data_IF_338684057501
#
_entry.id   IF_338684057501
#
_cell.length_a   1.000
_cell.length_b   1.000
_cell.length_c   1.000
_cell.angle_alpha   90.00
_cell.angle_beta   90.00
_cell.angle_gamma   90.00
#
_symmetry.space_group_name_H-M   'P 1'
#
loop_
_entity.id
_entity.type
_entity.pdbx_description
1 polymer ?
#
# COMPACT_ATOMS: atom_id res chain seq x y z
N UNK A 1 -9.50 -2.14 15.44
CA UNK A 1 -9.98 -2.13 14.17
C UNK A 1 -9.32 -1.53 13.16
N UNK A 2 -9.06 -2.51 11.90
CA UNK A 2 -8.07 -1.84 11.17
C UNK A 2 -8.48 -0.70 10.02
N UNK A 3 -7.13 0.16 10.12
CA UNK A 3 -7.81 1.30 9.31
C UNK A 3 -7.68 1.15 8.54
N UNK A 4 -8.48 1.78 7.32
CA UNK A 4 -8.50 1.79 5.34
C UNK A 4 -6.99 1.93 4.68
N UNK A 5 -6.00 2.60 5.44
CA UNK A 5 -4.40 2.66 5.37
C UNK A 5 -4.37 1.34 5.13
N UNK A 6 -4.21 0.64 6.40
CA UNK A 6 -3.93 -0.41 7.06
C UNK A 6 -4.65 -1.73 5.56
N UNK A 7 -5.79 -2.15 5.28
CA UNK A 7 -6.45 -2.49 4.60
C UNK A 7 -5.82 -2.94 3.37
N UNK A 8 -5.85 -0.76 2.69
CA UNK A 8 -5.21 -1.08 1.59
C UNK A 8 -3.75 -1.38 1.02
N UNK A 9 -3.15 -1.32 2.31
CA UNK A 9 -1.72 -2.13 2.05
C UNK A 9 -1.63 -3.44 2.09
N UNK A 10 -2.79 -4.01 2.78
CA UNK A 10 -2.56 -5.64 2.66
C UNK A 10 -3.34 -5.98 1.18
N UNK A 11 -4.67 -5.60 0.74
CA UNK A 11 -4.32 -5.39 -0.67
C UNK A 11 -3.44 -4.88 -2.36
N UNK A 12 -2.75 -4.10 -2.05
CA UNK A 12 -1.87 -4.23 -2.95
C UNK A 12 -0.72 -5.11 -2.69
N UNK A 13 0.16 -5.08 -1.37
CA UNK A 13 0.83 -6.29 -1.57
C UNK A 13 0.64 -7.46 -1.54
N UNK A 14 -1.05 -8.38 -1.75
CA UNK A 14 -1.11 -9.14 -2.24
C UNK A 14 -1.33 -8.92 -3.49
N UNK A 15 -1.81 -8.25 -4.01
CA UNK A 15 -1.86 -7.69 -5.41
C UNK A 15 -0.50 -8.41 -6.21
N UNK A 16 0.73 -7.71 -5.41
CA UNK A 16 1.85 -7.88 -5.34
C UNK A 16 1.96 -9.03 -5.64
N UNK A 17 2.07 -10.12 -4.91
CA UNK A 17 2.32 -11.65 -4.44
C UNK A 17 1.58 -12.19 -5.35
N UNK A 18 0.67 -12.17 -5.78
CA UNK A 18 -0.41 -12.76 -6.74
C UNK A 18 0.46 -12.38 -8.64
N UNK A 19 0.36 -10.94 -8.70
CA UNK A 19 1.34 -10.87 -10.00
C UNK A 19 2.65 -11.45 -10.34
N UNK A 20 2.74 -11.65 -9.05
CA UNK A 20 4.92 -12.05 -8.96
C UNK A 20 4.54 -13.87 -8.19
N UNK A 21 3.72 -14.70 -8.71
CA UNK A 21 3.77 -15.89 -7.65
C UNK A 21 4.86 -16.56 -8.57
N UNK A 22 5.46 -15.90 -9.85
CA UNK A 22 6.04 -17.04 -10.46
C UNK A 22 7.48 -16.68 -10.30
N UNK A 23 7.67 -15.00 -10.60
CA UNK A 23 8.69 -14.46 -10.15
C UNK A 23 8.95 -13.86 -9.16
N UNK A 24 9.35 -14.50 -7.81
CA UNK A 24 9.66 -13.79 -7.00
C UNK A 24 10.83 -12.95 -6.76
N UNK A 25 11.92 -13.17 -7.21
CA UNK A 25 13.50 -12.42 -7.33
C UNK A 25 13.59 -10.98 -7.76
N UNK A 26 12.64 -10.63 -8.24
CA UNK A 26 12.38 -9.41 -9.31
C UNK A 26 10.71 -8.78 -9.02
N UNK A 27 10.44 -9.31 -7.53
CA UNK A 27 9.18 -8.36 -7.43
C UNK A 27 9.46 -7.46 -6.51
N UNK A 28 8.35 -6.09 -6.69
CA UNK A 28 8.46 -5.00 -6.03
C UNK A 28 8.59 -5.24 -4.90
N UNK A 29 9.78 -4.60 -3.73
CA UNK A 29 9.44 -4.85 -2.36
C UNK A 29 8.79 -4.24 -1.24
N UNK A 30 7.97 -4.77 -0.43
CA UNK A 30 6.98 -4.83 0.50
C UNK A 30 7.24 -3.18 1.13
N UNK A 31 8.73 -2.58 1.51
CA UNK A 31 9.08 -1.68 1.94
C UNK A 31 8.48 -0.30 1.03
N UNK A 32 8.94 -0.18 -0.13
CA UNK A 32 8.76 0.85 -1.10
C UNK A 32 6.87 0.95 -0.89
N UNK A 33 6.01 -0.22 -1.10
CA UNK A 33 5.15 -0.24 -1.54
C UNK A 33 4.08 0.13 -0.08
N UNK A 34 4.60 -0.40 1.12
CA UNK A 34 4.20 0.61 2.00
C UNK A 34 4.26 1.60 2.34
N UNK A 35 5.53 2.12 2.52
CA UNK A 35 6.17 3.77 2.67
C UNK A 35 5.27 4.56 1.81
N UNK A 36 5.56 4.22 0.32
CA UNK A 36 4.90 5.37 -0.70
C UNK A 36 3.30 4.98 -0.37
N UNK A 37 2.35 4.00 0.21
CA UNK A 37 0.91 3.77 0.63
C UNK A 37 0.96 5.15 1.69
N UNK A 38 1.67 4.72 2.45
CA UNK A 38 1.89 5.28 3.50
C UNK A 38 1.82 7.11 3.27
N UNK A 39 2.86 7.64 2.51
CA UNK A 39 2.85 9.03 1.75
C UNK A 39 1.66 9.33 1.41
N UNK A 40 1.20 8.37 0.63
CA UNK A 40 0.24 9.02 -0.58
C UNK A 40 -1.22 8.92 0.03
N UNK A 41 -1.36 8.41 1.46
CA UNK A 41 -2.67 8.34 2.13
C UNK A 41 -3.23 9.33 2.98
N UNK A 42 -4.31 10.25 2.48
CA UNK A 42 -4.89 11.33 3.26
C UNK A 42 -5.96 11.22 3.88
N UNK A 43 -5.85 10.12 4.77
CA UNK A 43 -6.71 9.89 6.14
C UNK A 43 -8.01 9.50 5.70
N UNK A 44 -7.85 9.16 4.56
CA UNK A 44 -9.67 8.84 3.93
C UNK A 44 -10.60 7.53 4.79
N UNK A 45 -11.73 7.65 4.65
CA UNK A 45 -13.00 7.47 5.41
C UNK A 45 -13.23 5.61 5.67
N UNK A 46 -12.87 5.59 4.07
CA UNK A 46 -13.02 4.43 3.48
C UNK A 46 -12.01 3.50 3.01
N UNK A 47 -12.14 2.62 2.60
CA UNK A 47 -11.04 1.58 1.82
C UNK A 47 -10.82 1.66 0.44
N UNK A 48 -12.05 2.31 -0.41
CA UNK A 48 -12.23 2.60 -1.54
C UNK A 48 -11.29 3.75 -1.84
N UNK A 49 -12.23 4.84 -1.13
CA UNK A 49 -10.98 6.22 -1.09
C UNK A 49 -9.62 6.57 -0.85
N UNK A 50 -9.23 5.87 0.32
CA UNK A 50 -7.88 5.11 -0.07
C UNK A 50 -6.89 4.03 -0.85
N UNK A 51 -7.83 3.23 -0.95
CA UNK A 51 -7.05 2.50 -2.42
C UNK A 51 -6.91 3.53 -3.63
N UNK A 52 -8.03 4.49 -4.19
CA UNK A 52 -7.62 5.25 -4.98
C UNK A 52 -6.85 6.77 -4.79
N UNK A 53 -6.77 7.13 -3.65
CA UNK A 53 -5.77 7.96 -3.54
C UNK A 53 -4.30 7.47 -3.25
N UNK A 54 -4.04 6.62 -2.79
CA UNK A 54 -3.01 5.27 -2.54
C UNK A 54 -2.29 5.64 -4.63
N UNK A 55 -3.50 4.70 -5.13
CA UNK A 55 -3.05 4.29 -6.33
C UNK A 55 -2.28 5.78 -7.04
N UNK A 56 -2.92 6.31 -6.63
CA UNK A 56 -3.28 7.58 -7.85
C UNK A 56 -1.91 8.86 -7.33
N UNK A 57 -1.65 8.77 -6.21
CA UNK A 57 -0.55 9.57 -5.65
C UNK A 57 0.73 8.86 -5.52
N UNK A 58 1.15 7.60 -5.06
CA UNK A 58 1.90 7.18 -4.57
C UNK A 58 3.28 6.55 -5.22
N UNK A 59 3.62 7.06 -6.37
CA UNK A 59 4.38 7.31 -7.45
C UNK A 59 5.23 8.62 -7.51
N UNK A 60 4.39 9.75 -7.06
CA UNK A 60 4.61 11.29 -6.75
C UNK A 60 5.69 11.50 -6.33
N UNK A 61 6.01 10.42 -4.59
CA UNK A 61 7.22 10.21 -3.27
C UNK A 61 8.22 9.28 -3.94
N UNK A 62 8.46 9.22 -5.22
CA UNK A 62 9.67 8.56 -5.68
C UNK A 62 10.67 10.13 -6.01
N UNK A 63 11.20 10.52 -4.92
CA UNK A 63 12.14 11.20 -5.69
C UNK A 63 13.47 11.18 -6.56
N UNK A 64 13.52 11.97 -7.17
CA UNK A 64 15.30 12.12 -8.04
C UNK A 64 16.03 12.82 -7.25
N UNK A 65 17.51 12.15 -7.06
CA UNK A 65 18.12 12.73 -6.34
C UNK A 65 19.41 12.54 -7.55
N UNK A 66 20.22 13.64 -7.75
CA UNK A 66 21.50 13.29 -8.72
C UNK A 66 21.19 11.93 -9.76
N UNK A 67 20.67 12.20 -10.65
CA UNK A 67 19.46 11.20 -11.45
C UNK A 67 19.48 9.68 -10.96
N UNK A 68 19.28 9.57 -9.19
CA UNK A 68 18.82 8.40 -8.69
C UNK A 68 17.80 8.58 -8.10
N UNK A 69 16.72 7.43 -8.35
CA UNK A 69 15.23 7.31 -7.86
C UNK A 69 15.79 6.85 -6.51
N UNK A 70 14.67 7.78 -5.41
CA UNK A 70 15.04 7.86 -3.95
C UNK A 70 13.49 7.68 -3.60
N UNK A 71 13.78 6.88 -2.81
CA UNK A 71 12.65 6.41 -1.61
C UNK A 71 13.03 6.13 -0.36
N UNK A 72 12.88 7.57 0.34
CA UNK A 72 13.21 7.83 1.56
C UNK A 72 12.92 7.15 2.96
N UNK A 73 13.63 6.17 3.70
CA UNK A 73 13.36 5.65 4.76
C UNK A 73 12.58 6.61 5.79
N UNK A 74 11.46 6.72 5.90
CA UNK A 74 10.98 7.74 7.01
C UNK A 74 11.39 7.93 8.61
N UNK A 75 12.38 6.59 9.18
CA UNK A 75 13.36 6.30 10.34
C UNK A 75 14.50 6.92 10.15
N UNK A 76 15.22 6.74 8.45
CA UNK A 76 16.30 7.26 8.43
C UNK A 76 16.28 7.76 7.29
N UNK A 77 16.06 9.21 7.22
CA UNK A 77 15.80 9.90 5.43
C UNK A 77 17.28 9.52 5.03
N UNK A 78 18.54 9.18 5.63
CA UNK A 78 19.45 9.06 4.54
C UNK A 78 20.03 7.79 4.19
N UNK A 79 18.58 7.02 3.97
CA UNK A 79 18.18 5.82 3.56
C UNK A 79 17.68 5.60 2.18
N UNK A 80 17.81 5.11 1.35
CA UNK A 80 17.16 5.12 0.04
C UNK A 80 16.56 3.42 -0.10
N UNK A 81 15.17 3.33 0.02
CA UNK A 81 14.53 2.00 -0.16
C UNK A 81 14.99 1.73 -2.03
N UNK A 82 15.06 2.78 -2.57
CA UNK A 82 15.11 2.36 -3.92
C UNK A 82 16.83 1.69 -4.34
N UNK A 83 17.44 1.89 -3.67
CA UNK A 83 19.21 1.63 -3.66
C UNK A 83 19.31 1.07 -4.68
N UNK A 84 18.71 -0.19 -5.18
CA UNK A 84 19.00 -1.45 -6.12
C UNK A 84 18.29 -1.35 -7.05
N UNK A 85 17.82 -0.42 -7.49
CA UNK A 85 16.79 0.18 -8.78
C UNK A 85 18.01 0.55 -9.63
N UNK A 86 19.28 1.00 -9.33
CA UNK A 86 20.32 1.33 -10.54
C UNK A 86 21.41 -0.06 -11.29
N UNK A 87 21.62 -0.56 -10.48
CA UNK A 87 21.98 -1.90 -10.19
C UNK A 87 21.45 -2.80 -11.08
N UNK A 88 20.46 -3.10 -10.41
CA UNK A 88 19.13 -4.14 -11.17
C UNK A 88 17.54 -3.35 -11.78
N UNK A 89 18.09 -2.66 -13.19
CA UNK A 89 16.69 -1.67 -13.20
C UNK A 89 15.34 -2.63 -13.66
N UNK A 90 15.36 -4.06 -13.85
CA UNK A 90 13.86 -4.59 -13.97
C UNK A 90 13.23 -4.47 -12.43
N UNK A 91 13.52 -4.24 -11.04
CA UNK A 91 13.45 -4.19 -10.25
C UNK A 91 12.57 -2.77 -10.20
N UNK A 92 12.93 -1.46 -10.65
CA UNK A 92 12.39 -0.38 -11.23
C UNK A 92 11.20 -0.89 -12.10
N UNK A 93 11.15 -1.43 -13.27
CA UNK A 93 10.61 -1.31 -14.10
C UNK A 93 9.33 -2.63 -13.55
N UNK A 94 9.74 -3.48 -12.96
CA UNK A 94 8.90 -4.07 -12.18
C UNK A 94 7.64 -3.75 -11.03
N UNK A 95 7.73 -2.68 -10.59
CA UNK A 95 7.07 -1.85 -9.99
C UNK A 95 6.32 -0.82 -10.42
N UNK A 96 6.64 -0.22 -11.75
CA UNK A 96 5.99 0.83 -12.30
C UNK A 96 4.91 -0.44 -12.94
N UNK A 97 5.21 -1.61 -13.41
CA UNK A 97 4.66 -2.22 -14.27
C UNK A 97 2.95 -3.31 -13.72
N UNK A 98 3.89 -3.33 -12.09
CA UNK A 98 2.98 -3.70 -11.18
C UNK A 98 2.33 -2.59 -10.45
N UNK A 99 2.34 -1.36 -10.74
CA UNK A 99 1.65 -0.16 -10.31
C UNK A 99 0.78 0.00 -11.64
N UNK A 100 1.01 -0.25 -12.71
CA UNK A 100 0.02 -0.07 -13.76
C UNK A 100 -1.27 -0.99 -13.63
N UNK A 101 -0.54 -1.98 -13.40
CA UNK A 101 -1.42 -3.30 -13.31
C UNK A 101 -2.56 -2.96 -11.78
N UNK A 102 -1.98 -2.86 -10.89
CA UNK A 102 -3.14 -2.52 -9.87
C UNK A 102 -4.63 -1.23 -9.97
N UNK A 103 -3.35 -0.29 -10.99
CA UNK A 103 -4.54 0.62 -11.24
C UNK A 103 -5.80 0.73 -11.58
N UNK A 104 -5.36 -0.33 -12.93
CA UNK A 104 -6.50 -1.13 -14.10
C UNK A 104 -6.80 -2.00 -13.07
N UNK A 105 -6.83 -3.12 -12.23
CA UNK A 105 -7.39 -4.15 -11.59
C UNK A 105 -8.25 -3.08 -10.45
N UNK A 106 -7.73 -2.56 -9.62
CA UNK A 106 -8.23 -1.87 -8.44
C UNK A 106 -9.73 -0.30 -9.32
N UNK A 107 -9.42 0.25 -10.32
CA UNK A 107 -10.46 0.62 -11.14
C UNK A 107 -11.82 -0.05 -11.53
N UNK A 108 -11.52 -1.49 -12.09
CA UNK A 108 -12.27 -2.40 -12.22
C UNK A 108 -13.35 -2.52 -10.84
N UNK A 109 -12.29 -2.69 -9.76
CA UNK A 109 -13.23 -3.12 -8.50
C UNK A 109 -13.92 -2.06 -7.85
N UNK A 110 -13.29 -0.52 -8.20
CA UNK A 110 -13.75 0.62 -7.63
C UNK A 110 -15.53 0.78 -8.32
N UNK A 111 -15.17 0.88 -9.84
CA UNK A 111 -16.72 1.04 -10.47
C UNK A 111 -17.98 -0.41 -10.06
N UNK A 112 -17.28 -1.53 -10.20
CA UNK A 112 -18.12 -2.60 -9.88
C UNK A 112 -18.88 -2.82 -8.52
N UNK A 113 -18.15 -2.02 -7.80
CA UNK A 113 -18.61 -2.01 -6.22
C UNK A 113 -19.13 -0.26 -5.66
N UNK A 114 -20.03 -0.01 -5.52
CA UNK A 114 -20.59 1.30 -4.98
C UNK A 114 -20.56 1.64 -3.69
N UNK A 115 -20.66 0.06 -2.71
CA UNK A 115 -21.03 -0.08 -1.60
C UNK A 115 -19.73 -0.71 -0.67
N UNK A 116 -18.67 -0.32 -1.19
CA UNK A 116 -17.26 -1.36 -0.25
C UNK A 116 -17.42 -2.54 -0.62
N UNK A 117 -18.07 -3.15 -0.89
CA UNK A 117 -17.93 -4.64 -1.39
C UNK A 117 -16.93 -5.04 -2.70
N UNK A 118 -16.38 -6.52 -2.51
CA UNK A 118 -15.58 -6.91 -3.14
C UNK A 118 -16.08 -7.69 -4.13
N UNK A 119 -15.88 -7.44 -5.93
CA UNK A 119 -16.67 -8.30 -6.72
C UNK A 119 -15.65 -9.67 -6.95
N UNK A 120 -16.56 -10.04 -7.14
CA UNK A 120 -15.99 -11.77 -7.28
C UNK A 120 -14.27 -12.69 -8.30
N UNK A 121 -14.51 -11.06 -9.19
CA UNK A 121 -13.36 -11.34 -10.13
C UNK A 121 -11.98 -10.73 -8.88
N UNK A 122 -12.40 -10.49 -8.77
CA UNK A 122 -10.94 -9.69 -7.99
C UNK A 122 -10.85 -10.85 -6.33
N UNK A 123 -12.32 -11.06 -5.64
CA UNK A 123 -11.61 -12.35 -4.96
C UNK A 123 -11.13 -13.56 -5.78
N UNK A 124 -11.42 -13.91 -6.96
CA UNK A 124 -11.21 -14.81 -7.81
C UNK A 124 -9.18 -14.55 -7.64
N UNK A 125 -9.11 -13.66 -7.97
CA UNK A 125 -7.60 -13.30 -8.54
C UNK A 125 -6.77 -12.96 -6.73
N UNK A 126 -7.46 -12.55 -6.25
CA UNK A 126 -6.51 -12.15 -4.75
C UNK A 126 -6.91 -13.45 -3.32
N UNK A 127 -8.03 -14.01 -3.63
CA UNK A 127 -8.00 -15.51 -2.61
C UNK A 127 -9.25 -14.92 -2.12
N UNK A 128 -10.26 -15.63 -2.10
CA UNK A 128 -11.73 -15.51 -1.53
C UNK A 128 -11.25 -15.57 0.36
N UNK A 129 -10.29 -16.35 0.86
CA UNK A 129 -10.03 -15.65 2.41
C UNK A 129 -9.59 -14.45 2.87
N UNK A 130 -8.88 -14.06 1.93
CA UNK A 130 -8.26 -12.85 2.41
C UNK A 130 -9.22 -11.79 2.53
N UNK A 131 -10.00 -11.54 0.47
CA UNK A 131 -11.07 -10.51 0.76
C UNK A 131 -12.00 -10.76 1.88
N UNK A 132 -12.24 -11.92 1.97
CA UNK A 132 -13.61 -11.86 3.25
C UNK A 132 -12.72 -11.30 4.93
N UNK A 133 -11.54 -11.61 4.88
CA UNK A 133 -10.72 -10.86 6.05
C UNK A 133 -10.86 -9.12 6.21
N UNK A 134 -10.34 -8.86 4.93
CA UNK A 134 -10.29 -7.28 4.60
C UNK A 134 -12.10 -6.80 4.98
N UNK A 135 -13.05 -7.36 4.29
CA UNK A 135 -14.49 -7.04 4.16
C UNK A 135 -14.91 -7.28 6.06
N UNK A 136 -14.87 -8.18 6.51
CA UNK A 136 -15.32 -8.49 7.64
C UNK A 136 -14.96 -7.41 8.51
N UNK A 137 -13.97 -6.80 8.36
CA UNK A 137 -13.11 -5.32 8.99
C UNK A 137 -13.95 -4.44 8.61
N UNK A 138 -15.00 -4.43 7.88
CA UNK A 138 -15.95 -3.04 7.64
C UNK A 138 -17.40 -3.33 8.03
N UNK A 139 -17.66 -4.57 8.89
CA UNK A 139 -19.00 -5.05 9.28
C UNK A 139 -18.84 -5.37 10.60
N UNK A 140 -19.18 -4.41 11.60
CA UNK A 140 -19.29 -5.35 12.53
C UNK A 140 -20.81 -5.85 12.82
N UNK A 141 -20.19 -7.28 13.10
CA UNK A 141 -21.50 -8.41 13.69
C UNK A 141 -20.92 -9.57 14.80
N UNK A 142 -21.78 -9.07 15.99
CA UNK A 142 -21.92 -9.03 17.27
C UNK A 142 -21.63 -10.90 17.42
N UNK A 143 -20.31 -11.06 17.81
CA UNK A 143 -20.27 -12.89 18.50
C UNK A 143 -20.08 -13.53 18.01
N UNK A 144 -18.39 -13.88 18.06
CA UNK A 144 -18.12 -15.35 18.05
C UNK A 144 -16.28 -15.40 18.44
N UNK A 145 -16.11 -16.37 19.47
CA UNK A 145 -14.64 -16.51 19.73
C UNK A 145 -14.13 -17.35 18.58
N UNK A 146 -12.79 -17.43 18.18
CA UNK A 146 -12.35 -18.23 18.34
C UNK A 146 -10.86 -18.14 16.66
N UNK A 147 -9.62 -17.68 17.37
CA UNK A 147 -8.58 -17.65 16.70
C UNK A 147 -8.13 -18.96 16.09
N UNK A 148 -7.63 -19.33 15.36
CA UNK A 148 -6.12 -19.82 15.05
C UNK A 148 -4.93 -18.83 14.67
N UNK A 149 -3.98 -18.55 15.37
CA UNK A 149 -2.88 -18.11 15.30
C UNK A 149 -2.16 -19.53 14.35
N UNK A 150 -0.95 -18.44 13.20
CA UNK A 150 0.07 -19.28 12.97
C UNK A 150 -0.48 -19.72 11.56
N UNK A 151 0.38 -18.51 10.85
CA UNK A 151 0.97 -18.52 9.47
C UNK A 151 2.23 -17.14 8.93
N UNK A 152 3.42 -16.70 9.12
CA UNK A 152 4.55 -16.33 8.70
C UNK A 152 4.29 -14.96 8.31
N UNK A 153 5.12 -14.31 9.04
CA UNK A 153 5.34 -13.30 8.47
C UNK A 153 6.03 -11.53 9.68
N UNK A 154 6.49 -12.28 10.49
CA UNK A 154 6.96 -11.22 11.64
C UNK A 154 7.80 -9.39 11.17
N UNK A 155 7.19 -9.30 9.91
CA UNK A 155 7.34 -7.74 9.43
C UNK A 155 6.62 -7.53 9.45
N UNK A 156 4.99 -7.21 8.75
CA UNK A 156 4.32 -6.49 8.77
C UNK A 156 3.96 -5.25 9.69
N UNK A 157 3.82 -5.97 10.73
CA UNK A 157 3.34 -4.93 11.93
C UNK A 157 4.69 -4.20 11.93
N UNK A 158 6.12 -4.24 12.34
CA UNK A 158 6.65 -3.10 12.28
C UNK A 158 7.32 -2.27 11.17
N UNK A 159 6.60 -2.94 10.06
CA UNK A 159 6.62 -2.27 8.92
C UNK A 159 5.92 -0.97 8.92
N UNK A 160 4.42 -1.46 9.65
CA UNK A 160 3.16 -0.92 9.61
C UNK A 160 3.31 0.15 10.90
N UNK A 161 3.56 -0.20 11.79
CA UNK A 161 4.20 0.89 12.95
C UNK A 161 4.86 1.85 12.24
N UNK A 162 6.23 1.51 11.83
CA UNK A 162 6.93 2.31 11.04
C UNK A 162 6.15 3.48 10.10
N UNK A 163 5.52 2.96 9.56
CA UNK A 163 4.81 3.37 8.42
C UNK A 163 3.59 4.47 8.89
N UNK A 164 2.98 3.91 9.82
CA UNK A 164 2.21 5.08 10.82
C UNK A 164 2.78 5.74 11.17
N UNK A 165 3.79 5.67 12.16
CA UNK A 165 4.71 6.67 12.66
C UNK A 165 5.38 8.23 12.09
N UNK A 166 5.91 6.95 10.37
CA UNK A 166 5.84 7.76 9.32
C UNK A 166 4.77 8.90 8.86
N UNK A 167 3.63 8.26 8.74
CA UNK A 167 2.33 9.12 9.06
C UNK A 167 1.86 10.11 9.75
N UNK A 168 2.23 10.02 11.05
CA UNK A 168 2.30 10.70 12.33
C UNK A 168 2.91 11.86 12.34
N UNK A 169 4.24 11.68 11.76
CA UNK A 169 5.69 12.45 11.39
C UNK A 169 5.10 13.53 10.49
N UNK A 170 4.91 12.65 9.81
CA UNK A 170 4.31 14.06 8.07
C UNK A 170 3.64 14.54 8.51
N UNK A 171 2.34 14.71 9.24
CA UNK A 171 1.18 15.08 9.72
C UNK A 171 1.62 16.02 11.04
N UNK A 172 2.38 15.22 11.72
CA UNK A 172 2.69 16.50 12.66
C UNK A 172 3.65 17.58 12.12
N UNK A 173 4.30 17.28 11.34
CA UNK A 173 5.52 18.36 10.68
C UNK A 173 4.93 19.19 9.71
N UNK A 174 3.64 18.85 9.10
CA UNK A 174 2.21 18.93 7.49
C UNK A 174 1.64 20.31 8.46
N UNK A 175 1.61 20.49 9.49
CA UNK A 175 1.19 22.26 9.89
C UNK A 175 1.93 23.49 9.67
N UNK A 176 2.24 23.57 8.47
CA UNK A 176 2.83 25.45 8.22
C UNK A 176 3.03 25.20 6.70
N UNK A 177 2.29 25.19 5.41
CA UNK A 177 2.39 26.10 4.42
C UNK A 177 1.18 26.94 4.54
N UNK A 178 2.05 28.23 5.04
CA UNK A 178 1.40 29.87 4.91
C UNK A 178 1.53 30.03 3.59
N UNK A 179 -0.03 30.66 3.07
CA UNK A 179 -0.10 31.02 1.29
C UNK A 179 0.86 31.82 0.79
N UNK A 180 1.30 32.27 0.53
CA UNK A 180 2.13 33.52 -0.66
C UNK A 180 1.35 33.78 -0.98
N UNK A 181 0.36 34.81 -0.75
CA UNK A 181 -0.40 36.16 -1.83
C UNK A 181 -0.46 37.25 -0.43
N UNK A 182 0.18 38.12 -0.67
CA UNK A 182 0.83 39.24 -1.85
C UNK A 182 2.17 40.51 -1.69
#
# INVERSE_FOLDING_TARGET
MRTPLQQAIQLLKRHRDCMFAEDGEHKPISIIITTLAAHAYNEEASLSAALQSILMNMDRYIEERDGIAWVSNPVNPAENFADKWPEEPCKRDNFFRWLAQARQDFAQYLRASPYDTIPDELERRLGPALVKRALNSVMPDDGAIGAPALLLGGGHDAELERARHAVDAIQSSGSQSRPWVR
#
